data_IF_500373554191
#
_entry.id   IF_500373554191
#
_cell.length_a   1.000
_cell.length_b   1.000
_cell.length_c   1.000
_cell.angle_alpha   90.00
_cell.angle_beta   90.00
_cell.angle_gamma   90.00
#
_symmetry.space_group_name_H-M   'P 1'
#
loop_
_entity.id
_entity.type
_entity.pdbx_description
1 polymer ?
#
# COMPACT_ATOMS: atom_id res chain seq x y z
N UNK A 1 14.93 -1.20 -18.34
CA UNK A 1 15.95 -2.09 -16.77
C UNK A 1 15.02 -3.13 -16.42
N UNK A 2 15.48 -4.29 -16.11
CA UNK A 2 14.77 -5.23 -15.30
C UNK A 2 15.28 -4.62 -14.03
N UNK A 3 13.98 -4.98 -13.20
CA UNK A 3 14.01 -4.37 -11.71
C UNK A 3 13.42 -3.43 -11.61
N UNK A 4 13.18 -2.57 -11.95
CA UNK A 4 12.95 -1.00 -12.26
C UNK A 4 11.72 -1.06 -11.45
N UNK A 5 11.24 -2.01 -11.74
CA UNK A 5 9.51 -2.08 -10.60
C UNK A 5 8.98 -3.38 -10.44
N UNK A 6 8.65 -3.85 -9.06
CA UNK A 6 8.89 -5.05 -8.53
C UNK A 6 7.30 -5.01 -7.44
N UNK A 7 6.17 -5.79 -7.68
CA UNK A 7 4.96 -6.12 -6.83
C UNK A 7 4.44 -7.71 -6.62
N UNK A 8 4.26 -7.62 -5.73
CA UNK A 8 4.09 -9.36 -5.32
C UNK A 8 2.70 -9.40 -4.78
N UNK A 9 1.80 -10.63 -4.87
CA UNK A 9 0.76 -11.33 -4.71
C UNK A 9 0.61 -12.49 -4.25
N UNK A 10 0.91 -12.90 -2.55
CA UNK A 10 0.92 -14.60 -2.62
C UNK A 10 2.55 -15.02 -3.38
N UNK A 11 2.00 -15.91 -4.49
CA UNK A 11 2.92 -16.82 -4.73
C UNK A 11 3.65 -16.04 -6.28
N UNK A 12 2.41 -15.45 -6.23
CA UNK A 12 3.58 -14.05 -7.38
C UNK A 12 4.02 -13.43 -7.51
N UNK A 13 5.17 -12.99 -8.21
CA UNK A 13 5.73 -11.69 -8.39
C UNK A 13 6.06 -11.36 -9.95
N UNK A 14 5.42 -10.34 -9.91
CA UNK A 14 5.82 -9.15 -11.00
C UNK A 14 6.85 -8.57 -11.08
N UNK A 15 7.57 -8.51 -12.26
CA UNK A 15 8.91 -7.42 -12.61
C UNK A 15 9.16 -6.30 -14.14
N UNK A 16 9.24 -5.59 -13.79
CA UNK A 16 9.02 -4.29 -14.88
C UNK A 16 10.54 -4.65 -15.65
N UNK A 17 10.34 -4.11 -16.48
CA UNK A 17 11.81 -3.95 -17.37
C UNK A 17 11.19 -2.87 -18.26
N UNK A 18 11.18 -1.97 -18.37
CA UNK A 18 10.63 -0.32 -19.11
C UNK A 18 11.73 -0.19 -20.17
N UNK A 19 13.03 -0.73 -20.53
CA UNK A 19 14.07 -0.58 -21.27
C UNK A 19 13.85 -1.80 -22.52
N UNK A 20 13.02 -2.82 -22.21
CA UNK A 20 13.17 -3.95 -23.07
C UNK A 20 12.68 -3.52 -24.62
N UNK A 21 13.82 -3.96 -25.78
CA UNK A 21 13.49 -4.12 -27.28
C UNK A 21 12.36 -4.78 -27.31
N UNK A 22 11.48 -4.86 -28.00
CA UNK A 22 9.98 -5.45 -28.46
C UNK A 22 9.87 -5.39 -29.75
N UNK A 23 10.32 -6.48 -30.69
CA UNK A 23 9.75 -6.97 -32.37
C UNK A 23 10.92 -5.78 -32.92
N UNK A 24 12.12 -5.23 -32.60
CA UNK A 24 12.95 -4.08 -33.40
C UNK A 24 12.63 -2.74 -32.44
N UNK A 25 11.02 -2.59 -31.97
CA UNK A 25 10.94 -1.08 -31.61
C UNK A 25 11.74 -1.38 -30.01
N UNK A 26 12.93 -0.08 -29.81
CA UNK A 26 13.50 0.15 -28.67
C UNK A 26 12.99 0.86 -27.24
N UNK A 27 12.97 0.36 -26.29
CA UNK A 27 12.33 1.25 -24.88
C UNK A 27 10.61 0.91 -24.53
N UNK A 28 10.53 -0.24 -25.81
CA UNK A 28 8.90 -0.41 -25.73
C UNK A 28 8.22 -0.62 -24.11
N UNK A 29 9.32 -1.57 -23.83
CA UNK A 29 9.55 -2.07 -22.31
C UNK A 29 8.49 -3.44 -22.46
N UNK A 30 8.50 -4.13 -21.32
CA UNK A 30 8.31 -5.43 -20.54
C UNK A 30 7.83 -5.36 -19.20
N UNK A 31 7.05 -6.88 -18.73
CA UNK A 31 6.55 -7.10 -17.61
C UNK A 31 7.13 -8.57 -17.47
N UNK A 32 7.62 -9.21 -16.34
CA UNK A 32 7.71 -10.60 -16.07
C UNK A 32 7.45 -11.17 -14.40
N UNK A 33 6.34 -12.33 -15.21
CA UNK A 33 6.02 -12.64 -14.49
C UNK A 33 6.43 -13.98 -13.61
N UNK A 34 6.26 -13.81 -12.33
CA UNK A 34 7.23 -14.85 -11.99
C UNK A 34 6.31 -16.00 -10.72
N UNK A 35 6.37 -17.22 -10.49
CA UNK A 35 5.39 -18.14 -9.59
C UNK A 35 6.43 -18.97 -8.89
N UNK A 36 6.03 -18.99 -7.39
CA UNK A 36 6.90 -19.49 -6.91
C UNK A 36 7.06 -21.37 -7.02
N UNK A 37 7.66 -22.13 -6.74
CA UNK A 37 7.65 -23.55 -7.07
C UNK A 37 7.98 -23.74 -8.30
N UNK A 38 8.03 -22.67 -9.32
CA UNK A 38 7.96 -22.79 -10.88
C UNK A 38 9.54 -23.11 -11.14
N UNK A 39 10.36 -23.30 -10.47
CA UNK A 39 11.76 -23.40 -10.31
C UNK A 39 12.55 -24.11 -9.72
N UNK A 40 11.79 -25.09 -9.14
CA UNK A 40 12.04 -26.29 -8.18
C UNK A 40 11.16 -25.92 -6.73
N UNK A 41 11.51 -26.32 -5.27
CA UNK A 41 11.31 -25.92 -4.47
C UNK A 41 12.00 -25.43 -3.73
N UNK A 42 10.76 -24.35 -3.39
CA UNK A 42 10.92 -22.68 -2.79
C UNK A 42 11.54 -21.79 -3.75
N UNK A 43 11.42 -22.33 -5.44
CA UNK A 43 12.38 -21.71 -6.34
C UNK A 43 11.40 -20.58 -6.96
N UNK A 44 11.91 -19.15 -7.23
CA UNK A 44 11.15 -18.77 -8.19
C UNK A 44 11.41 -18.93 -9.91
N UNK A 45 10.76 -19.64 -10.71
CA UNK A 45 10.36 -19.29 -12.18
C UNK A 45 9.63 -18.23 -12.89
N UNK A 46 9.95 -18.05 -14.00
CA UNK A 46 9.73 -17.61 -14.58
C UNK A 46 8.28 -17.88 -15.54
N UNK A 47 7.18 -17.43 -15.14
CA UNK A 47 5.90 -17.95 -16.36
C UNK A 47 5.83 -17.13 -17.50
N UNK A 48 5.81 -16.12 -17.53
CA UNK A 48 5.40 -15.43 -18.24
C UNK A 48 6.31 -13.79 -18.31
N UNK A 49 6.69 -13.55 -19.84
CA UNK A 49 6.53 -12.02 -20.50
C UNK A 49 5.28 -11.64 -21.23
N UNK A 50 5.20 -10.38 -20.44
CA UNK A 50 3.75 -9.75 -20.74
C UNK A 50 3.92 -8.79 -21.51
N UNK A 51 3.62 -8.09 -22.48
CA UNK A 51 3.88 -6.55 -23.23
C UNK A 51 2.15 -5.88 -23.45
N UNK A 52 2.22 -4.80 -24.00
CA UNK A 52 1.26 -4.00 -24.50
C UNK A 52 1.10 -4.28 -25.91
N UNK A 53 0.06 -4.87 -25.61
CA UNK A 53 -1.02 -5.11 -27.12
C UNK A 53 -0.64 -3.79 -28.40
N UNK A 54 -0.91 -2.86 -28.14
CA UNK A 54 -0.28 -1.50 -28.67
C UNK A 54 0.64 -1.06 -28.81
N UNK A 55 1.54 -1.39 -27.44
CA UNK A 55 2.98 -0.71 -27.81
C UNK A 55 3.55 -0.34 -28.53
N UNK A 56 4.14 0.98 -27.94
CA UNK A 56 5.39 1.63 -29.51
C UNK A 56 6.57 1.82 -28.99
N UNK A 57 7.76 2.52 -29.80
CA UNK A 57 8.62 2.64 -29.14
C UNK A 57 8.46 3.45 -28.22
N UNK A 58 9.58 3.42 -26.99
CA UNK A 58 9.63 4.39 -26.33
C UNK A 58 8.56 4.72 -24.82
N UNK A 59 7.75 3.83 -25.18
CA UNK A 59 6.43 3.47 -24.36
C UNK A 59 6.96 3.57 -22.21
N UNK A 60 7.97 2.79 -22.84
CA UNK A 60 8.68 2.55 -21.14
C UNK A 60 7.56 1.80 -20.43
N UNK A 61 6.67 0.44 -21.05
CA UNK A 61 5.98 -0.60 -20.76
C UNK A 61 6.68 -1.55 -19.45
N UNK A 62 6.31 -2.01 -18.41
CA UNK A 62 6.85 -2.03 -17.00
C UNK A 62 7.82 -0.93 -15.91
N UNK A 63 7.35 0.24 -16.18
CA UNK A 63 7.86 1.66 -16.01
C UNK A 63 7.42 1.45 -14.27
N UNK A 64 6.11 0.86 -13.45
CA UNK A 64 5.25 0.55 -13.18
C UNK A 64 4.33 -0.56 -12.64
N UNK A 65 4.84 -1.31 -11.56
CA UNK A 65 3.40 -2.80 -11.66
C UNK A 65 3.40 -2.40 -10.14
N UNK A 66 1.72 -3.29 -10.35
CA UNK A 66 1.58 -3.74 -8.93
C UNK A 66 0.46 -4.79 -9.43
N UNK A 67 0.16 -6.14 -8.56
CA UNK A 67 -0.53 -7.20 -8.57
C UNK A 67 -1.44 -7.07 -7.33
N UNK A 68 -2.67 -7.50 -7.33
CA UNK A 68 -3.76 -8.10 -6.39
C UNK A 68 -4.17 -9.18 -6.62
N UNK A 69 -4.07 -10.71 -6.29
CA UNK A 69 -5.00 -11.48 -6.57
C UNK A 69 -4.10 -12.11 -8.36
N UNK A 70 -5.15 -12.66 -8.99
CA UNK A 70 -4.68 -12.87 -10.79
C UNK A 70 -5.20 -11.24 -11.39
N UNK A 71 -4.65 -10.38 -10.62
CA UNK A 71 -5.19 -9.41 -11.89
C UNK A 71 -3.78 -8.46 -11.69
N UNK A 72 -2.98 -8.00 -12.67
CA UNK A 72 -1.60 -7.45 -12.70
C UNK A 72 -2.20 -5.76 -13.44
N UNK A 73 -1.97 -4.62 -12.60
CA UNK A 73 -1.91 -3.48 -13.63
C UNK A 73 -0.37 -3.06 -13.98
N UNK A 74 0.08 -2.40 -15.40
CA UNK A 74 1.92 -2.41 -15.45
C UNK A 74 1.41 -1.03 -16.10
N UNK A 75 1.94 -0.01 -15.90
CA UNK A 75 2.09 1.37 -16.13
C UNK A 75 3.40 1.33 -17.38
N UNK A 76 2.66 2.44 -18.18
CA UNK A 76 3.63 2.95 -19.28
C UNK A 76 3.46 4.32 -19.53
N UNK A 77 4.68 4.89 -18.98
CA UNK A 77 4.47 6.36 -18.62
C UNK A 77 4.65 7.28 -19.96
N UNK A 78 5.13 6.93 -21.25
CA UNK A 78 4.93 7.55 -22.14
C UNK A 78 4.32 6.78 -23.51
N UNK A 79 3.15 5.65 -23.26
CA UNK A 79 2.51 5.34 -23.77
C UNK A 79 1.48 6.64 -24.80
N UNK A 80 1.13 6.46 -26.27
CA UNK A 80 0.20 7.30 -26.72
C UNK A 80 0.74 7.84 -27.54
N UNK A 81 1.60 7.94 -27.92
CA UNK A 81 2.33 8.35 -29.43
C UNK A 81 2.80 10.07 -29.40
N UNK A 82 3.60 10.51 -30.04
CA UNK A 82 4.11 12.25 -29.59
C UNK A 82 5.35 11.79 -29.32
N UNK A 83 6.14 13.06 -28.61
CA UNK A 83 7.91 12.94 -27.95
C UNK A 83 7.67 12.58 -26.18
N UNK A 84 6.15 12.92 -25.95
CA UNK A 84 6.08 12.62 -24.49
C UNK A 84 5.12 11.63 -24.53
N UNK A 85 4.30 11.16 -24.95
CA UNK A 85 2.54 10.69 -25.04
C UNK A 85 2.11 11.28 -23.97
N UNK A 86 0.45 10.65 -23.80
CA UNK A 86 -0.40 10.57 -22.62
C UNK A 86 -0.05 9.77 -21.30
N UNK A 87 0.95 8.96 -21.82
CA UNK A 87 0.79 7.81 -20.25
C UNK A 87 -0.34 6.98 -20.80
N UNK A 88 0.27 6.01 -20.01
CA UNK A 88 -1.43 4.88 -19.79
C UNK A 88 -1.22 3.89 -18.83
N UNK A 89 -1.60 2.79 -18.70
CA UNK A 89 -1.95 1.40 -17.71
C UNK A 89 -2.97 0.79 -18.43
N UNK A 90 -2.23 -0.63 -18.12
CA UNK A 90 -2.24 -1.86 -18.71
C UNK A 90 -2.76 -3.09 -17.05
N UNK A 91 -4.63 -3.69 -17.93
CA UNK A 91 -4.71 -4.57 -16.70
C UNK A 91 -4.59 -5.82 -17.83
N UNK A 92 -3.67 -7.15 -16.91
CA UNK A 92 -3.46 -8.02 -17.33
C UNK A 92 -4.23 -9.18 -15.40
N UNK A 93 -4.91 -10.20 -16.74
CA UNK A 93 -5.92 -10.94 -15.95
C UNK A 93 -4.81 -12.51 -16.17
N UNK A 94 -4.80 -13.32 -14.88
CA UNK A 94 -4.71 -14.61 -14.97
C UNK A 94 -5.51 -15.32 -16.06
N UNK A 95 -5.47 -16.64 -16.89
CA UNK A 95 -5.89 -17.09 -18.18
C UNK A 95 -6.92 -16.33 -18.61
N UNK A 96 -6.75 -15.17 -19.18
CA UNK A 96 -7.22 -14.07 -19.80
C UNK A 96 -6.51 -14.69 -21.42
N UNK A 97 -7.09 -14.84 -22.23
CA UNK A 97 -6.69 -15.37 -23.71
C UNK A 97 -6.50 -16.60 -23.61
N UNK A 98 -6.51 -17.48 -22.31
CA UNK A 98 -6.70 -19.15 -22.09
C UNK A 98 -5.94 -19.53 -20.99
N UNK A 99 -5.78 -20.82 -21.05
CA UNK A 99 -5.42 -21.54 -19.56
C UNK A 99 -3.83 -21.13 -19.89
N UNK A 100 -3.80 -21.18 -18.23
CA UNK A 100 -2.48 -20.76 -17.50
C UNK A 100 -1.84 -19.23 -18.30
N UNK A 101 -2.34 -18.51 -19.23
CA UNK A 101 -2.07 -17.46 -20.04
C UNK A 101 -2.32 -15.89 -18.91
N UNK A 102 -1.18 -14.85 -19.52
CA UNK A 102 -2.09 -13.16 -18.85
C UNK A 102 -1.96 -12.69 -19.78
N UNK A 103 -3.52 -12.35 -20.04
CA UNK A 103 -4.10 -11.66 -21.26
C UNK A 103 -4.43 -10.47 -20.79
N UNK A 104 -3.80 -9.14 -21.55
CA UNK A 104 -4.38 -7.86 -21.84
C UNK A 104 -5.49 -7.71 -21.28
N UNK A 105 -6.34 -7.46 -20.83
CA UNK A 105 -8.01 -7.51 -20.46
C UNK A 105 -8.45 -5.61 -20.98
N UNK A 106 -7.55 -4.79 -20.41
CA UNK A 106 -7.69 -3.57 -20.78
C UNK A 106 -6.58 -2.49 -20.67
N UNK A 107 -6.48 -1.65 -21.37
CA UNK A 107 -5.94 -0.25 -21.51
C UNK A 107 -6.78 0.97 -20.62
N UNK A 108 -6.21 1.52 -19.98
CA UNK A 108 -6.94 2.34 -19.03
C UNK A 108 -6.33 3.95 -19.34
N UNK A 109 -6.43 4.72 -19.76
CA UNK A 109 -6.21 6.13 -20.40
C UNK A 109 -6.64 7.19 -19.52
N UNK A 110 -6.03 8.62 -18.84
CA UNK A 110 -7.14 9.41 -18.41
C UNK A 110 -8.25 10.07 -19.69
N UNK A 111 -9.24 10.73 -19.09
CA UNK A 111 -9.83 11.09 -20.49
C UNK A 111 -9.51 12.54 -20.91
N UNK A 112 -8.93 13.35 -20.07
CA UNK A 112 -8.48 14.66 -20.03
C UNK A 112 -6.75 14.38 -20.26
N UNK A 113 -6.26 13.21 -20.42
CA UNK A 113 -4.80 13.32 -20.68
C UNK A 113 -4.46 14.28 -21.53
N UNK A 114 -3.10 14.70 -21.36
CA UNK A 114 -2.66 15.34 -22.26
C UNK A 114 -0.77 14.94 -22.46
N UNK A 115 -0.35 15.45 -23.65
CA UNK A 115 1.13 14.66 -23.92
C UNK A 115 1.73 15.54 -22.75
N UNK A 116 2.38 14.45 -21.82
CA UNK A 116 3.42 14.65 -20.80
C UNK A 116 2.72 14.76 -19.60
N UNK A 117 1.78 14.14 -19.23
CA UNK A 117 1.17 14.40 -18.22
C UNK A 117 1.27 12.47 -16.96
N UNK A 118 2.07 12.39 -18.01
CA UNK A 118 2.79 10.59 -17.25
C UNK A 118 2.10 9.71 -16.27
N UNK A 119 0.92 9.71 -17.17
CA UNK A 119 -0.14 8.86 -16.88
C UNK A 119 0.35 7.23 -16.61
N UNK A 120 -0.08 6.78 -15.61
CA UNK A 120 0.74 5.52 -15.25
C UNK A 120 2.46 5.50 -15.09
N UNK A 121 3.07 6.40 -14.67
CA UNK A 121 4.00 6.67 -14.37
C UNK A 121 4.06 6.11 -12.28
N UNK A 122 2.99 5.89 -12.16
CA UNK A 122 2.78 5.28 -11.06
C UNK A 122 1.08 4.10 -10.74
N UNK A 123 1.30 3.06 -10.01
CA UNK A 123 0.41 2.53 -9.76
C UNK A 123 -0.22 1.42 -8.99
N UNK A 124 -1.41 1.35 -8.64
CA UNK A 124 -1.88 0.30 -7.70
C UNK A 124 -2.98 -0.65 -7.60
N UNK A 125 -2.96 -1.73 -6.88
CA UNK A 125 -4.03 -2.34 -7.48
C UNK A 125 -4.47 -2.80 -6.15
N UNK A 126 -6.25 -3.05 -5.51
CA UNK A 126 -6.53 -3.49 -4.56
C UNK A 126 -7.83 -4.22 -4.63
N UNK A 127 -7.52 -5.41 -4.60
CA UNK A 127 -9.16 -6.10 -5.41
C UNK A 127 -9.57 -5.48 -6.47
N UNK A 128 -10.93 -4.82 -6.42
CA UNK A 128 -11.42 -3.98 -8.07
C UNK A 128 -10.83 -3.01 -7.78
N UNK A 129 -10.23 -1.82 -7.21
CA UNK A 129 -10.21 -0.91 -7.53
C UNK A 129 -8.72 -0.82 -7.59
N UNK A 130 -8.38 0.06 -8.85
CA UNK A 130 -7.22 0.61 -9.48
C UNK A 130 -6.94 1.79 -9.42
N UNK A 131 -5.91 2.66 -8.44
CA UNK A 131 -5.38 4.02 -8.60
C UNK A 131 -4.32 4.07 -9.48
N UNK A 132 -3.80 5.03 -10.54
CA UNK A 132 -3.57 5.45 -11.18
C UNK A 132 -2.40 6.73 -11.17
N UNK A 133 -1.03 7.19 -11.32
CA UNK A 133 -0.81 8.81 -11.09
C UNK A 133 -0.55 9.35 -12.56
N UNK A 134 -0.82 10.52 -12.66
CA UNK A 134 -0.37 11.38 -13.83
C UNK A 134 0.43 12.68 -13.04
N UNK A 135 1.45 12.33 -12.53
CA UNK A 135 2.21 13.18 -11.93
C UNK A 135 2.09 14.80 -12.44
N UNK A 136 2.32 14.95 -13.71
CA UNK A 136 2.66 16.16 -14.56
C UNK A 136 1.45 16.64 -15.03
N UNK A 137 -0.22 16.08 -14.80
CA UNK A 137 -1.67 16.43 -14.99
C UNK A 137 -1.52 18.54 -15.14
N UNK A 138 -1.85 18.65 -16.38
CA UNK A 138 -1.92 20.42 -16.05
C UNK A 138 -3.52 20.69 -15.62
N UNK A 139 -3.87 21.14 -14.52
CA UNK A 139 -4.97 21.51 -13.98
C UNK A 139 -4.91 22.93 -14.00
N UNK A 140 -6.07 23.55 -15.03
CA UNK A 140 -6.17 25.52 -14.59
C UNK A 140 -4.12 26.11 -15.36
N UNK A 141 -3.93 24.92 -16.15
CA UNK A 141 -2.72 25.48 -16.51
C UNK A 141 -1.50 25.50 -15.51
N UNK A 142 -1.93 25.01 -15.14
CA UNK A 142 -0.31 24.76 -13.80
C UNK A 142 -0.39 23.10 -13.63
N UNK A 143 1.11 22.54 -13.85
CA UNK A 143 1.78 21.31 -13.45
C UNK A 143 1.37 21.18 -12.00
N UNK A 144 0.10 20.29 -11.41
CA UNK A 144 -0.13 20.16 -10.22
C UNK A 144 -0.31 18.63 -10.06
N UNK A 145 -0.74 17.77 -11.11
CA UNK A 145 -0.48 16.01 -10.82
C UNK A 145 -1.87 15.73 -10.68
N UNK A 146 -2.33 14.86 -10.81
CA UNK A 146 -3.13 14.26 -10.54
C UNK A 146 -3.32 12.69 -10.03
N UNK A 147 -4.34 11.71 -9.55
CA UNK A 147 -4.32 10.45 -9.45
C UNK A 147 -5.80 10.19 -9.83
N UNK A 148 -6.13 9.12 -10.73
CA UNK A 148 -7.17 8.25 -11.32
C UNK A 148 -7.44 7.12 -10.62
N UNK A 149 -8.69 7.30 -10.31
CA UNK A 149 -9.32 5.76 -9.33
C UNK A 149 -9.96 4.93 -10.54
N UNK A 150 -9.76 4.10 -11.26
CA UNK A 150 -10.69 2.94 -11.53
C UNK A 150 -11.32 2.04 -11.13
N UNK A 151 -12.80 1.53 -11.26
CA UNK A 151 -12.96 0.34 -10.59
C UNK A 151 -13.19 -1.26 -11.32
N UNK A 152 -13.60 -1.58 -11.13
CA UNK A 152 -14.37 -2.98 -11.54
C UNK A 152 -15.75 -3.29 -11.86
N UNK A 153 -16.28 -2.99 -12.52
CA UNK A 153 -17.78 -2.71 -13.33
C UNK A 153 -18.22 -1.50 -13.46
N UNK A 154 -17.32 -0.33 -13.29
CA UNK A 154 -17.50 1.26 -13.47
C UNK A 154 -17.72 1.41 -14.83
N UNK A 155 -18.75 1.56 -15.51
CA UNK A 155 -19.69 1.63 -16.78
C UNK A 155 -19.86 0.56 -17.49
N UNK A 156 -20.05 -0.25 -16.77
CA UNK A 156 -20.80 -1.62 -16.79
C UNK A 156 -20.04 -2.58 -16.79
N UNK A 157 -20.76 -4.20 -16.70
CA UNK A 157 -20.08 -5.60 -16.30
C UNK A 157 -18.98 -5.90 -17.31
N UNK A 158 -17.93 -6.06 -16.14
CA UNK A 158 -16.66 -6.84 -16.82
C UNK A 158 -15.53 -5.20 -17.26
N UNK A 159 -16.45 -4.30 -17.54
CA UNK A 159 -15.35 -3.35 -17.66
C UNK A 159 -14.12 -2.64 -15.87
N UNK A 160 -13.21 -1.84 -17.10
CA UNK A 160 -12.74 -1.05 -15.46
C UNK A 160 -12.64 0.43 -16.03
N UNK A 161 -13.91 1.07 -15.49
CA UNK A 161 -13.86 2.39 -15.52
C UNK A 161 -13.24 3.21 -14.64
N UNK A 162 -13.24 4.49 -15.13
CA UNK A 162 -12.57 5.74 -14.19
C UNK A 162 -14.14 6.32 -13.32
N UNK A 163 -14.10 5.68 -12.03
CA UNK A 163 -14.60 6.56 -11.21
C UNK A 163 -14.33 8.16 -11.13
N UNK A 164 -13.33 8.47 -10.40
CA UNK A 164 -12.84 9.85 -9.90
C UNK A 164 -11.69 9.93 -10.35
N UNK A 165 -10.99 11.79 -10.34
CA UNK A 165 -10.19 12.03 -10.69
C UNK A 165 -9.82 12.74 -9.45
N UNK A 166 -8.88 12.40 -8.71
CA UNK A 166 -8.24 12.88 -7.53
C UNK A 166 -7.15 14.51 -7.86
N UNK A 167 -7.32 15.17 -6.89
CA UNK A 167 -6.58 16.28 -7.25
C UNK A 167 -6.17 17.20 -5.78
N UNK A 168 -5.01 17.53 -5.77
CA UNK A 168 -5.06 18.62 -4.59
C UNK A 168 -6.18 19.98 -3.98
N UNK A 169 -6.46 20.10 -3.19
CA UNK A 169 -7.46 21.05 -3.18
C UNK A 169 -6.67 22.37 -2.90
N UNK A 170 -6.60 23.74 -3.55
CA UNK A 170 -6.45 24.51 -3.58
C UNK A 170 -4.71 24.19 -4.04
N UNK A 171 -3.96 23.27 -4.81
CA UNK A 171 -2.95 22.97 -5.00
C UNK A 171 -1.73 23.70 -5.58
N UNK A 172 -0.81 24.08 -4.69
CA UNK A 172 0.47 24.78 -5.23
C UNK A 172 0.76 24.15 -6.55
N UNK A 173 1.26 25.20 -7.51
CA UNK A 173 1.78 24.51 -8.53
C UNK A 173 3.42 23.97 -8.64
N UNK A 174 3.43 23.06 -9.02
CA UNK A 174 4.69 21.76 -9.36
C UNK A 174 4.39 21.03 -8.53
N UNK A 175 3.05 20.59 -7.35
CA UNK A 175 3.13 20.01 -6.04
C UNK A 175 3.60 18.34 -6.94
N UNK A 176 3.57 17.94 -7.87
CA UNK A 176 3.73 16.68 -8.15
C UNK A 176 3.04 15.22 -7.85
N UNK A 177 1.45 15.52 -7.64
CA UNK A 177 0.47 15.07 -6.82
C UNK A 177 0.39 13.59 -8.18
N UNK A 178 0.39 12.87 -7.16
CA UNK A 178 0.52 11.23 -8.00
C UNK A 178 1.81 10.45 -8.92
N UNK A 179 2.93 11.38 -7.82
CA UNK A 179 4.45 10.84 -8.17
C UNK A 179 4.38 9.42 -7.92
N UNK A 180 3.87 9.11 -6.56
CA UNK A 180 4.21 7.77 -6.15
C UNK A 180 2.02 7.51 -5.59
N UNK A 181 1.39 6.40 -6.01
CA UNK A 181 0.09 6.03 -4.98
C UNK A 181 0.28 4.65 -5.18
N UNK A 182 -0.42 4.52 -3.72
CA UNK A 182 -0.55 2.87 -3.20
C UNK A 182 -2.53 2.89 -2.58
N UNK A 183 -2.71 1.77 -2.42
CA UNK A 183 -4.04 1.38 -2.41
C UNK A 183 -4.23 0.16 -1.63
N UNK A 184 -5.12 0.50 -0.48
CA UNK A 184 -5.78 -0.95 0.55
C UNK A 184 -7.38 -0.78 0.75
N UNK A 185 -7.85 -1.43 0.10
CA UNK A 185 -9.11 -1.82 0.20
C UNK A 185 -9.80 -0.48 -0.13
N UNK A 186 -10.59 -0.26 0.86
CA UNK A 186 -11.05 1.29 0.73
C UNK A 186 -10.24 2.55 1.14
N UNK A 187 -9.19 2.16 1.32
CA UNK A 187 -7.94 3.79 1.09
C UNK A 187 -7.00 3.70 0.41
N UNK A 188 -6.66 4.98 -0.26
CA UNK A 188 -5.93 5.21 -1.32
C UNK A 188 -4.75 6.38 -0.87
N UNK A 189 -3.24 6.08 -1.32
CA UNK A 189 -2.12 7.50 -0.68
C UNK A 189 -2.18 7.97 -1.97
N UNK A 190 -1.76 9.03 -2.09
CA UNK A 190 -1.16 9.72 -3.45
C UNK A 190 -0.29 10.69 -2.86
N UNK A 191 1.24 10.30 -2.98
CA UNK A 191 2.63 10.89 -2.93
C UNK A 191 2.49 12.32 -3.69
N UNK A 192 2.78 13.76 -3.18
CA UNK A 192 2.82 14.84 -3.90
C UNK A 192 4.81 15.65 -3.34
N UNK A 193 5.39 15.19 -3.67
CA UNK A 193 6.48 15.02 -3.58
C UNK A 193 7.93 16.54 -3.55
N UNK A 194 6.86 17.74 -4.31
CA UNK A 194 7.16 18.77 -4.25
C UNK A 194 6.23 20.06 -4.00
N UNK A 195 5.25 18.91 -3.19
CA UNK A 195 4.02 19.95 -2.25
C UNK A 195 4.65 20.45 -1.05
N UNK A 196 4.63 21.77 -1.28
CA UNK A 196 5.41 22.72 0.07
C UNK A 196 4.20 23.82 0.61
N UNK A 197 4.27 23.99 1.63
CA UNK A 197 3.47 25.45 1.96
C UNK A 197 4.40 26.63 1.56
N UNK A 198 5.06 26.89 0.24
CA UNK A 198 5.80 27.88 -0.14
C UNK A 198 6.49 27.30 -1.04
N UNK A 199 7.87 28.25 -1.81
CA UNK A 199 8.51 27.72 -2.93
C UNK A 199 9.73 26.98 -2.01
N UNK A 200 9.54 25.28 -2.63
CA UNK A 200 10.62 24.54 -2.46
C UNK A 200 10.19 23.20 -1.65
N UNK A 201 9.33 22.19 -2.40
CA UNK A 201 10.45 20.83 -1.85
C UNK A 201 10.22 20.34 -0.81
N UNK A 202 9.59 20.27 0.37
CA UNK A 202 9.08 19.69 1.92
C UNK A 202 8.48 18.59 1.33
N UNK A 203 7.35 18.48 0.71
CA UNK A 203 6.20 17.11 0.07
C UNK A 203 5.60 16.81 0.98
N UNK A 204 4.24 16.21 0.47
CA UNK A 204 3.76 15.50 1.30
C UNK A 204 2.71 14.08 0.51
N UNK A 205 1.65 13.85 1.01
CA UNK A 205 1.30 12.66 1.03
C UNK A 205 -0.33 12.53 1.28
N UNK A 206 -1.42 12.40 0.66
CA UNK A 206 -2.55 12.42 0.84
C UNK A 206 -3.51 11.19 1.14
N UNK A 207 -3.92 11.36 2.09
CA UNK A 207 -5.21 9.59 2.07
C UNK A 207 -6.79 10.40 1.78
N UNK A 208 -6.96 9.03 1.11
CA UNK A 208 -8.78 9.31 0.80
C UNK A 208 -9.21 8.32 0.65
N UNK A 209 -9.99 8.08 1.21
CA UNK A 209 -11.05 6.96 1.87
C UNK A 209 -12.11 6.98 0.82
N UNK A 210 -12.86 5.87 0.68
CA UNK A 210 -14.06 5.76 -0.28
C UNK A 210 -15.49 6.42 0.74
N UNK A 211 -16.32 6.50 -0.07
CA UNK A 211 -17.37 6.99 0.27
C UNK A 211 -17.43 8.70 1.32
N UNK A 212 -16.01 8.74 1.61
CA UNK A 212 -15.74 10.54 2.37
C UNK A 212 -15.95 11.34 1.56
N UNK A 213 -17.17 12.42 1.87
CA UNK A 213 -17.42 13.45 1.45
C UNK A 213 -19.23 12.65 0.24
N UNK A 214 -19.43 11.39 0.40
CA UNK A 214 -20.82 10.74 -0.29
C UNK A 214 -20.11 9.67 -0.85
N UNK A 215 -21.77 9.22 -1.45
CA UNK A 215 -21.64 7.58 -1.94
C UNK A 215 -20.86 7.75 -3.56
N UNK A 216 -20.01 6.88 -3.28
CA UNK A 216 -19.04 6.68 -4.38
C UNK A 216 -18.21 7.74 -4.73
N UNK A 217 -18.01 8.74 -3.75
CA UNK A 217 -16.77 9.13 -3.51
C UNK A 217 -15.54 9.18 -2.86
N UNK A 218 -14.40 9.30 -3.53
CA UNK A 218 -12.75 9.55 -2.21
C UNK A 218 -12.48 10.56 -2.07
N UNK A 219 -13.24 10.89 -0.95
CA UNK A 219 -12.77 12.32 -0.06
C UNK A 219 -11.51 11.94 0.65
N UNK A 220 -10.56 13.16 0.23
CA UNK A 220 -9.61 13.46 0.97
C UNK A 220 -9.45 13.66 2.55
N UNK A 221 -9.11 12.54 3.51
CA UNK A 221 -10.09 12.97 4.66
C UNK A 221 -8.17 12.99 6.05
N UNK A 222 -6.76 12.69 4.97
CA UNK A 222 -5.76 13.88 5.22
C UNK A 222 -4.58 13.86 4.34
N UNK A 223 -4.06 14.78 5.32
CA UNK A 223 -2.92 15.33 4.33
C UNK A 223 -1.84 14.79 5.62
N UNK A 224 -0.90 14.10 4.93
CA UNK A 224 0.52 14.00 6.06
C UNK A 224 1.68 14.19 5.49
N UNK A 225 2.54 15.41 6.21
CA UNK A 225 3.36 15.61 6.40
C UNK A 225 4.62 15.27 7.46
N UNK A 226 5.69 15.33 7.18
CA UNK A 226 7.19 14.75 8.18
C UNK A 226 6.74 15.79 9.31
N UNK A 227 7.05 15.52 10.20
CA UNK A 227 6.78 16.79 11.47
C UNK A 227 7.95 17.70 11.95
N UNK A 228 9.38 16.76 11.14
CA UNK A 228 10.59 17.66 11.27
C UNK A 228 11.01 18.04 9.67
N UNK A 229 9.99 18.15 8.59
CA UNK A 229 10.20 17.74 6.76
C UNK A 229 11.04 19.64 6.73
N UNK A 230 12.29 19.54 5.70
CA UNK A 230 12.98 20.49 5.65
C UNK A 230 12.64 20.83 3.83
N UNK A 231 12.78 22.01 3.69
CA UNK A 231 12.69 22.05 2.09
C UNK A 231 14.14 21.33 1.32
N UNK A 232 13.04 20.71 0.78
CA UNK A 232 14.37 19.64 -0.50
C UNK A 232 14.23 17.59 -0.06
N UNK A 233 13.61 17.90 1.16
CA UNK A 233 13.24 16.24 1.60
C UNK A 233 12.86 15.14 0.96
N UNK A 234 11.62 15.84 -0.17
CA UNK A 234 10.71 15.43 -0.72
C UNK A 234 9.58 14.20 -0.44
N UNK A 235 9.01 14.51 0.48
CA UNK A 235 8.34 13.41 1.62
C UNK A 235 7.30 13.29 0.29
N UNK A 236 6.98 12.09 0.61
CA UNK A 236 5.85 11.57 -0.86
C UNK A 236 6.62 10.94 -1.72
N UNK A 237 7.90 11.13 -2.21
CA UNK A 237 8.55 10.69 -3.29
C UNK A 237 8.07 9.23 -3.45
N UNK A 238 8.01 8.33 -2.48
CA UNK A 238 7.49 6.75 -1.83
C UNK A 238 6.23 6.64 -1.35
N UNK A 239 5.44 6.32 -1.48
CA UNK A 239 3.69 5.98 -0.47
C UNK A 239 3.76 4.06 -0.77
N UNK A 240 3.54 3.95 0.49
CA UNK A 240 2.70 2.20 0.46
C UNK A 240 1.62 1.97 1.62
N UNK A 241 0.55 1.61 1.06
CA UNK A 241 -0.11 1.28 2.20
C UNK A 241 -0.96 -0.11 2.71
N UNK A 242 -1.20 -0.71 3.56
CA UNK A 242 -1.20 -1.75 4.05
C UNK A 242 -2.51 -2.27 4.96
N UNK A 243 -4.16 -2.04 5.16
CA UNK A 243 -4.68 -1.59 6.31
C UNK A 243 -4.75 -0.87 6.72
N UNK A 244 -4.40 -0.42 8.22
CA UNK A 244 -4.34 0.68 8.91
C UNK A 244 -2.59 1.32 8.89
N UNK A 245 -1.69 0.98 8.09
CA UNK A 245 -0.60 1.36 8.18
C UNK A 245 0.33 2.10 6.97
N UNK A 246 0.97 2.92 7.06
CA UNK A 246 1.15 3.73 5.65
C UNK A 246 2.90 4.21 5.92
N UNK A 247 3.91 4.28 5.26
CA UNK A 247 4.86 4.29 5.02
C UNK A 247 5.08 5.44 3.88
N UNK A 248 5.86 6.49 4.30
CA UNK A 248 6.12 7.52 3.47
C UNK A 248 7.54 8.25 3.52
N UNK A 249 8.11 7.76 2.27
CA UNK A 249 9.71 8.18 1.70
C UNK A 249 9.92 9.77 2.15
N UNK A 250 10.79 10.25 2.44
CA UNK A 250 11.59 11.48 2.06
C UNK A 250 13.16 10.80 1.97
N UNK A 251 13.65 10.85 0.61
CA UNK A 251 14.91 10.79 0.08
C UNK A 251 16.15 11.58 0.28
N UNK A 252 15.91 12.97 0.65
CA UNK A 252 16.87 13.93 1.01
C UNK A 252 16.60 14.54 2.31
N UNK A 253 16.43 13.83 3.10
CA UNK A 253 15.99 14.32 4.54
C UNK A 253 17.42 14.21 4.78
N UNK A 254 18.16 15.26 5.62
CA UNK A 254 19.16 15.34 6.37
C UNK A 254 18.77 14.89 7.85
N UNK A 255 19.67 13.83 8.19
CA UNK A 255 19.75 13.14 9.51
C UNK A 255 20.64 13.21 10.08
N UNK A 256 20.55 14.10 10.88
CA UNK A 256 21.66 14.42 12.28
C UNK A 256 22.78 15.18 11.24
N UNK A 257 24.19 14.83 10.89
CA UNK A 257 25.04 15.44 10.49
C UNK A 257 25.20 14.72 8.81
N UNK A 258 24.68 13.62 8.37
CA UNK A 258 24.51 13.41 7.36
C UNK A 258 23.67 13.85 5.97
N UNK A 259 24.49 15.22 5.09
CA UNK A 259 23.18 15.28 4.20
C UNK A 259 22.44 14.41 3.28
N UNK A 260 21.32 14.21 2.88
CA UNK A 260 20.67 13.71 2.15
C UNK A 260 21.02 12.31 2.20
N UNK A 261 20.86 11.85 3.58
CA UNK A 261 20.81 10.19 4.47
C UNK A 261 20.07 9.92 3.35
N UNK A 262 18.27 10.44 4.45
CA UNK A 262 17.30 10.01 3.53
C UNK A 262 16.47 9.09 5.09
N UNK A 263 15.01 9.43 4.81
CA UNK A 263 14.28 9.10 5.73
C UNK A 263 13.09 8.24 5.23
N UNK A 264 12.32 7.21 6.00
CA UNK A 264 11.16 6.92 6.10
C UNK A 264 9.92 7.23 7.16
N UNK A 265 8.51 7.75 7.02
CA UNK A 265 7.71 8.01 7.67
C UNK A 265 6.91 6.74 8.33
N UNK A 266 6.60 5.98 9.46
CA UNK A 266 5.44 5.15 9.69
C UNK A 266 4.32 6.16 9.78
N UNK A 267 3.25 6.03 9.63
CA UNK A 267 1.95 6.40 9.83
C UNK A 267 0.54 5.41 10.50
N UNK A 268 -0.07 5.62 11.03
CA UNK A 268 -1.25 4.69 11.16
C UNK A 268 -2.52 5.32 11.48
N UNK A 269 -3.66 4.29 11.33
CA UNK A 269 -4.49 5.18 11.61
C UNK A 269 -5.10 5.10 13.19
N UNK A 270 -5.34 6.11 13.99
CA UNK A 270 -6.09 5.93 15.12
C UNK A 270 -4.57 6.44 15.46
N UNK A 271 -3.50 6.37 15.30
CA UNK A 271 -2.20 7.03 16.35
C UNK A 271 -2.70 8.49 16.53
N UNK A 272 -2.41 8.78 17.64
CA UNK A 272 -2.53 10.24 17.84
C UNK A 272 -4.13 10.66 18.36
N UNK A 273 -5.29 10.04 18.04
CA UNK A 273 -6.30 10.30 18.54
C UNK A 273 -7.59 9.37 17.58
N UNK A 274 -8.33 9.14 17.21
CA UNK A 274 -9.96 8.40 17.15
C UNK A 274 -9.85 9.45 15.90
N UNK A 275 -9.96 8.48 14.44
CA UNK A 275 -10.05 8.84 12.83
C UNK A 275 -9.04 9.78 12.31
N UNK A 276 -7.74 9.41 13.17
CA UNK A 276 -6.81 10.54 13.23
C UNK A 276 -5.28 9.27 12.16
N UNK A 277 -4.96 9.87 10.87
CA UNK A 277 -3.76 9.53 10.93
C UNK A 277 -2.74 10.13 11.08
N UNK A 278 -1.49 9.47 11.70
CA UNK A 278 -0.84 10.35 12.90
C UNK A 278 0.46 9.45 12.43
N UNK A 279 1.58 10.09 12.97
CA UNK A 279 2.83 9.34 12.97
C UNK A 279 3.64 9.14 13.96
N UNK A 280 3.61 7.26 13.67
CA UNK A 280 4.04 6.62 14.66
C UNK A 280 5.61 6.41 15.01
N UNK A 281 6.07 6.76 13.91
CA UNK A 281 7.63 6.81 14.25
C UNK A 281 8.75 7.20 12.46
N UNK A 282 9.52 7.67 12.59
CA UNK A 282 10.63 7.86 11.62
C UNK A 282 11.68 6.94 11.59
N UNK A 283 11.93 6.62 10.51
CA UNK A 283 12.62 5.46 10.06
C UNK A 283 14.25 6.12 9.69
N UNK A 284 15.47 4.84 10.05
CA UNK A 284 16.50 5.65 9.23
C UNK A 284 17.27 4.73 9.16
N UNK A 285 18.63 4.79 8.30
CA UNK A 285 19.71 3.41 8.03
C UNK A 285 20.37 3.68 9.13
N UNK A 286 20.66 2.58 9.65
CA UNK A 286 21.60 2.77 11.27
C UNK A 286 23.00 3.15 11.19
N UNK A 287 23.23 2.57 9.80
CA UNK A 287 24.33 2.41 8.86
C UNK A 287 24.64 3.75 7.74
N UNK A 288 23.70 4.48 7.78
CA UNK A 288 23.28 5.42 6.81
C UNK A 288 24.48 6.44 6.73
N UNK A 289 24.70 6.84 5.70
CA UNK A 289 25.61 7.74 4.97
C UNK A 289 25.16 9.41 4.22
N UNK A 290 26.03 10.23 4.17
CA UNK A 290 25.22 11.12 3.36
C UNK A 290 25.29 11.01 1.88
N UNK A 291 24.09 11.09 1.08
CA UNK A 291 24.13 10.62 0.00
C UNK A 291 23.70 9.21 0.14
N UNK A 292 22.83 8.38 0.58
CA UNK A 292 22.28 7.32 0.81
C UNK A 292 21.43 6.98 0.48
N UNK A 293 20.06 7.89 0.21
CA UNK A 293 19.16 8.30 -0.20
C UNK A 293 18.20 7.14 -0.10
N UNK A 294 18.11 6.79 1.56
CA UNK A 294 17.29 6.42 2.36
C UNK A 294 16.03 6.94 2.15
N UNK A 295 14.45 5.77 1.74
CA UNK A 295 13.59 6.35 1.81
C UNK A 295 13.07 6.45 0.25
N UNK A 296 14.12 6.25 -0.82
CA UNK A 296 14.11 6.11 -2.26
C UNK A 296 12.34 5.19 -2.43
N UNK A 297 12.83 4.25 -1.88
CA UNK A 297 10.99 3.04 -2.67
C UNK A 297 10.65 2.18 -1.07
N UNK A 298 9.23 2.44 -0.84
CA UNK A 298 9.18 1.55 0.47
C UNK A 298 8.21 0.61 0.13
N UNK A 299 7.98 -0.03 0.99
CA UNK A 299 6.98 -1.51 0.96
C UNK A 299 6.36 -1.48 2.25
N UNK A 300 4.93 -1.58 2.36
CA UNK A 300 4.47 -2.33 3.87
C UNK A 300 3.35 -3.56 3.59
N UNK A 301 3.93 -4.24 4.44
CA UNK A 301 2.80 -5.69 4.70
C UNK A 301 2.84 -6.02 5.97
N UNK A 302 1.87 -5.56 6.59
CA UNK A 302 1.15 -5.75 8.12
C UNK A 302 2.21 -5.00 8.95
N UNK A 303 2.96 -5.31 9.70
CA UNK A 303 3.91 -5.22 10.43
C UNK A 303 5.13 -5.37 10.18
N UNK A 304 5.83 -5.53 8.80
CA UNK A 304 6.34 -5.24 8.38
C UNK A 304 6.45 -4.06 7.16
N UNK A 305 8.06 -3.26 7.43
CA UNK A 305 8.31 -2.28 6.45
C UNK A 305 9.33 -2.56 6.01
N UNK A 306 9.71 -2.60 4.37
CA UNK A 306 10.83 -2.47 3.81
C UNK A 306 11.13 -1.12 3.25
N UNK A 307 12.56 -0.86 3.42
CA UNK A 307 12.77 0.81 3.11
C UNK A 307 13.91 0.64 2.37
N UNK A 308 14.46 1.11 0.94
CA UNK A 308 15.82 1.41 -0.07
C UNK A 308 16.35 2.03 0.13
N UNK A 309 17.60 2.27 0.26
CA UNK A 309 18.55 2.98 0.21
C UNK A 309 19.27 3.08 -1.51
N UNK A 310 18.85 3.91 -2.38
CA UNK A 310 19.29 3.83 -4.09
C UNK A 310 20.91 3.62 -4.01
N UNK A 311 21.70 4.59 -3.11
CA UNK A 311 23.16 4.83 -2.92
C UNK A 311 23.88 4.12 -2.11
N UNK A 312 23.38 3.37 -0.93
CA UNK A 312 23.66 3.09 -0.27
C UNK A 312 25.20 2.43 -0.22
N UNK A 313 26.05 2.33 0.33
CA UNK A 313 27.38 1.73 0.48
C UNK A 313 27.10 0.66 1.40
N UNK A 314 27.29 -0.31 0.82
CA UNK A 314 27.27 -1.84 1.81
C UNK A 314 28.51 -2.34 2.45
N UNK A 315 29.19 -2.33 3.66
CA UNK A 315 30.31 -2.63 3.73
C UNK A 315 30.71 -4.05 4.09
N UNK A 316 30.91 -4.99 3.57
CA UNK A 316 31.47 -6.40 3.42
C UNK A 316 31.63 -7.22 4.91
N UNK A 317 30.88 -7.52 5.37
CA UNK A 317 30.69 -9.14 4.12
C UNK A 317 29.55 -9.68 4.22
N UNK A 318 28.74 -9.40 3.30
CA UNK A 318 27.23 -9.90 2.84
C UNK A 318 27.82 -10.76 1.81
N UNK A 319 27.58 -12.42 2.31
CA UNK A 319 27.74 -13.14 1.28
C UNK A 319 26.81 -13.16 0.47
N UNK A 320 27.31 -12.61 -1.36
CA UNK A 320 26.44 -12.47 -2.13
C UNK A 320 26.05 -14.14 -2.21
N UNK A 321 25.24 -14.00 -2.97
CA UNK A 321 24.78 -15.70 -3.70
C UNK A 321 24.78 -14.95 -5.13
N UNK A 322 26.15 -15.07 -5.71
CA UNK A 322 26.12 -15.18 -6.86
C UNK A 322 25.54 -14.20 -7.95
N UNK A 323 25.34 -13.03 -7.60
CA UNK A 323 24.89 -12.41 -8.59
C UNK A 323 26.58 -12.22 -9.95
N UNK A 324 26.93 -12.99 -10.01
CA UNK A 324 28.48 -13.08 -10.73
C UNK A 324 28.38 -12.05 -11.94
N UNK A 325 28.73 -10.74 -11.97
CA UNK A 325 29.00 -9.68 -13.01
C UNK A 325 28.27 -8.34 -13.08
N UNK A 326 28.32 -7.41 -12.26
CA UNK A 326 27.66 -6.42 -12.68
C UNK A 326 27.94 -5.14 -11.42
N UNK A 327 28.34 -4.92 -11.37
CA UNK A 327 29.11 -3.32 -10.89
C UNK A 327 29.67 -3.06 -10.05
N UNK A 328 31.25 -3.15 -10.18
CA UNK A 328 32.70 -2.72 -9.75
C UNK A 328 32.53 -0.89 -9.08
N UNK A 329 31.69 -0.77 -8.38
CA UNK A 329 31.85 0.59 -8.01
C UNK A 329 31.34 0.34 -5.99
N UNK A 330 31.31 1.09 -5.43
CA UNK A 330 30.97 1.14 -4.29
C UNK A 330 29.89 1.45 -3.36
N UNK A 331 28.83 1.98 -4.66
CA UNK A 331 27.12 1.75 -4.18
C UNK A 331 27.09 0.89 -4.91
N UNK A 332 26.42 0.02 -4.21
CA UNK A 332 25.41 -0.96 -4.75
C UNK A 332 23.80 -1.37 -4.46
N UNK A 333 23.59 0.13 -3.51
CA UNK A 333 22.10 0.23 -2.94
C UNK A 333 21.92 -1.27 -1.81
N UNK A 334 20.92 -0.69 -1.43
CA UNK A 334 19.63 -1.62 -0.30
C UNK A 334 19.02 -1.66 0.41
N UNK A 335 18.24 -2.35 1.24
CA UNK A 335 17.54 -2.51 1.03
C UNK A 335 17.10 -3.02 3.19
N UNK A 336 16.56 -2.49 3.56
CA UNK A 336 16.25 -2.85 5.12
C UNK A 336 14.75 -2.95 5.43
N UNK A 337 15.02 -4.01 5.87
CA UNK A 337 13.44 -4.54 6.77
C UNK A 337 13.42 -4.47 8.23
N UNK A 338 12.20 -3.56 8.50
CA UNK A 338 11.68 -2.91 9.83
C UNK A 338 10.89 -3.96 10.08
N UNK A 339 10.87 -4.39 11.34
CA UNK A 339 9.58 -5.27 11.77
C UNK A 339 9.37 -5.37 13.62
N UNK A 340 7.93 -5.09 13.18
CA UNK A 340 7.63 -4.59 14.58
C UNK A 340 5.89 -4.83 14.91
N UNK A 341 6.15 -5.98 16.18
CA UNK A 341 5.09 -5.58 17.05
C UNK A 341 5.29 -4.64 18.30
N UNK A 342 6.17 -3.24 17.69
CA UNK A 342 6.16 -2.11 18.11
C UNK A 342 5.79 -0.97 17.08
N UNK A 343 4.77 -1.69 16.15
CA UNK A 343 4.58 -0.68 15.51
C UNK A 343 3.19 -0.46 15.73
N UNK A 344 2.98 -1.85 16.42
CA UNK A 344 1.41 -1.59 16.43
C UNK A 344 0.93 -0.29 16.54
N UNK A 345 0.01 0.31 16.12
CA UNK A 345 -0.59 1.71 16.30
C UNK A 345 -1.11 1.19 18.10
N UNK A 346 -0.99 2.49 19.10
CA UNK A 346 -2.17 2.64 20.29
C UNK A 346 -2.68 2.74 19.75
N UNK A 347 -3.74 1.41 19.21
CA UNK A 347 -5.11 1.30 19.09
C UNK A 347 -6.04 1.84 20.07
N UNK A 348 -7.07 2.97 19.70
CA UNK A 348 -7.73 3.29 21.17
C UNK A 348 -8.09 1.97 21.87
N UNK A 349 -7.82 2.18 23.47
CA UNK A 349 -8.02 0.87 23.76
C UNK A 349 -9.75 0.95 24.41
N UNK A 350 -10.67 -0.34 23.60
CA UNK A 350 -11.79 -0.03 23.97
C UNK A 350 -12.09 -0.81 24.92
N UNK A 351 -13.77 -1.12 25.26
CA UNK A 351 -14.14 -2.49 26.39
C UNK A 351 -15.05 -2.76 25.59
N UNK A 352 -15.13 -4.51 26.01
CA UNK A 352 -15.89 -5.19 25.59
C UNK A 352 -16.73 -5.87 26.80
N UNK A 353 -18.23 -5.44 26.89
CA UNK A 353 -18.78 -6.24 28.17
C UNK A 353 -20.08 -7.05 27.32
N UNK A 354 -20.77 -7.24 28.33
CA UNK A 354 -22.10 -8.23 28.55
C UNK A 354 -22.36 -9.52 29.35
N UNK A 355 -23.26 -9.83 28.92
CA UNK A 355 -23.73 -11.22 30.13
C UNK A 355 -23.52 -12.09 29.79
N UNK A 356 -23.66 -13.40 30.19
CA UNK A 356 -23.86 -15.07 30.17
C UNK A 356 -24.89 -15.16 30.83
N UNK A 357 -26.03 -15.60 29.65
CA UNK A 357 -27.43 -16.32 30.14
C UNK A 357 -27.56 -17.85 30.40
N UNK A 358 -28.51 -18.26 30.94
CA UNK A 358 -29.53 -19.47 30.54
C UNK A 358 -30.77 -18.77 29.38
N UNK A 359 -30.94 -19.81 28.76
CA UNK A 359 -32.54 -19.82 27.57
C UNK A 359 -33.53 -19.07 28.89
N UNK A 360 -33.90 -18.87 29.96
CA UNK A 360 -34.47 -18.46 30.47
C UNK A 360 -34.25 -17.36 31.02
N UNK A 361 -32.57 -16.52 30.72
CA UNK A 361 -32.18 -15.12 30.85
C UNK A 361 -31.56 -14.69 32.20
N UNK A 362 -31.24 -16.05 33.30
CA UNK A 362 -30.93 -15.87 34.05
C UNK A 362 -29.45 -15.75 34.28
N UNK A 363 -28.27 -15.12 35.24
CA UNK A 363 -26.74 -15.21 34.66
C UNK A 363 -26.57 -16.44 35.28
N UNK A 364 -24.95 -16.67 34.28
CA UNK A 364 -24.49 -17.65 34.42
C UNK A 364 -23.00 -17.61 35.13
N UNK A 365 -22.62 -17.66 36.71
CA UNK A 365 -21.32 -17.51 36.97
C UNK A 365 -19.95 -18.26 36.92
N UNK A 366 -19.16 -17.27 37.08
CA UNK A 366 -17.98 -18.28 36.46
C UNK A 366 -17.58 -19.00 35.39
N UNK A 367 -18.07 -18.27 34.38
CA UNK A 367 -17.67 -18.91 33.13
C UNK A 367 -16.66 -18.51 32.60
N UNK A 368 -15.81 -18.59 31.99
CA UNK A 368 -14.59 -18.68 31.16
C UNK A 368 -14.89 -17.69 30.22
N UNK A 369 -14.85 -16.46 29.81
CA UNK A 369 -14.44 -15.90 28.42
C UNK A 369 -13.13 -15.41 27.79
N UNK A 370 -12.80 -16.15 27.12
CA UNK A 370 -11.48 -16.42 25.85
C UNK A 370 -11.94 -15.25 24.87
N UNK A 371 -10.91 -14.30 24.57
CA UNK A 371 -10.98 -13.69 23.89
C UNK A 371 -9.70 -13.83 22.95
N UNK A 372 -9.21 -13.94 21.59
CA UNK A 372 -8.54 -14.59 20.78
C UNK A 372 -8.56 -13.50 19.35
N UNK A 373 -7.22 -12.75 18.91
CA UNK A 373 -7.06 -12.29 18.15
C UNK A 373 -6.30 -12.76 16.87
N UNK A 374 -6.36 -12.35 15.78
CA UNK A 374 -5.69 -12.79 14.34
C UNK A 374 -4.35 -13.44 14.66
N UNK A 375 -3.60 -13.03 15.92
CA UNK A 375 -2.56 -13.67 15.87
C UNK A 375 -2.44 -14.45 16.82
N UNK A 376 -3.53 -14.88 17.16
CA UNK A 376 -3.79 -15.96 17.64
C UNK A 376 -3.24 -15.81 19.80
N UNK A 377 -3.06 -14.63 19.87
CA UNK A 377 -3.20 -14.07 21.19
C UNK A 377 -4.45 -13.79 22.50
N UNK A 378 -4.71 -14.15 23.41
CA UNK A 378 -5.62 -14.58 24.34
C UNK A 378 -5.58 -13.46 25.64
N UNK A 379 -7.17 -13.23 25.78
CA UNK A 379 -6.97 -12.76 27.42
C UNK A 379 -8.37 -13.33 27.94
N UNK A 380 -8.50 -13.21 29.08
CA UNK A 380 -9.54 -14.53 29.79
C UNK A 380 -9.81 -13.95 30.78
N UNK A 381 -11.10 -13.49 31.13
CA UNK A 381 -12.02 -13.32 31.98
C UNK A 381 -13.33 -14.16 32.48
N UNK A 382 -13.21 -13.97 34.03
CA UNK A 382 -14.79 -15.03 34.26
C UNK A 382 -15.87 -13.94 34.60
N UNK A 383 -17.19 -14.16 34.40
CA UNK A 383 -18.21 -13.69 34.86
C UNK A 383 -18.53 -13.65 36.29
N UNK A 384 -19.12 -12.64 36.67
CA UNK A 384 -19.46 -12.15 38.29
C UNK A 384 -20.88 -13.28 38.57
N UNK A 385 -21.47 -13.09 39.61
CA UNK A 385 -22.50 -14.19 40.09
C UNK A 385 -23.74 -14.26 39.28
N UNK A 386 -23.55 -12.29 38.72
CA UNK A 386 -24.97 -12.10 38.11
C UNK A 386 -24.66 -12.53 35.93
N UNK A 387 -24.11 -12.77 35.92
CA UNK A 387 -22.98 -13.16 34.63
C UNK A 387 -22.64 -12.35 33.59
N UNK A 388 -22.34 -11.13 34.53
CA UNK A 388 -21.31 -9.85 33.91
C UNK A 388 -20.01 -9.92 33.59
N UNK A 389 -19.47 -10.14 32.41
CA UNK A 389 -18.24 -9.57 32.49
C UNK A 389 -17.18 -8.51 31.38
N UNK A 390 -16.39 -8.41 31.74
CA UNK A 390 -15.95 -6.97 31.07
C UNK A 390 -14.33 -7.05 30.33
N UNK A 391 -13.94 -6.76 29.18
CA UNK A 391 -12.42 -7.26 28.62
C UNK A 391 -12.39 -5.32 28.85
N UNK A 392 -11.30 -4.77 29.53
CA UNK A 392 -10.80 -3.20 29.42
C UNK A 392 -9.81 -3.51 28.48
N UNK A 393 -9.49 -2.59 28.09
CA UNK A 393 -8.03 -1.83 26.85
C UNK A 393 -8.01 -3.09 26.39
N UNK A 394 -9.08 -3.38 25.22
CA UNK A 394 -9.26 -4.09 24.21
C UNK A 394 -8.37 -3.56 22.50
N UNK A 395 -7.42 -3.82 22.05
CA UNK A 395 -6.93 -2.72 20.84
C UNK A 395 -8.36 -2.88 19.77
N UNK A 396 -8.63 -1.65 19.33
CA UNK A 396 -9.81 -1.52 18.34
C UNK A 396 -8.71 -1.49 16.96
N UNK A 397 -9.65 -1.75 15.78
CA UNK A 397 -9.22 -1.99 14.36
C UNK A 397 -8.99 -3.45 14.01
N UNK A 398 -9.22 -4.39 15.52
CA UNK A 398 -8.93 -5.82 14.73
C UNK A 398 -10.23 -6.60 15.08
N UNK A 399 -10.11 -8.07 14.55
CA UNK A 399 -11.48 -8.66 14.32
C UNK A 399 -10.43 -9.66 15.33
N UNK A 400 -11.85 -9.91 16.15
CA UNK A 400 -11.43 -11.15 17.48
C UNK A 400 -12.52 -11.95 17.37
N UNK A 401 -12.15 -13.42 18.28
CA UNK A 401 -12.94 -14.47 18.51
C UNK A 401 -13.11 -14.76 20.23
N UNK A 402 -14.23 -14.53 20.03
CA UNK A 402 -14.55 -14.45 21.52
C UNK A 402 -15.73 -15.82 21.68
N UNK A 403 -15.01 -16.45 22.80
CA UNK A 403 -16.36 -18.15 23.27
C UNK A 403 -15.78 -17.78 25.17
N UNK A 404 -17.05 -18.73 25.45
CA UNK A 404 -17.50 -18.84 26.52
C UNK A 404 -17.41 -20.56 26.79
N UNK A 405 -16.37 -20.52 28.05
CA UNK A 405 -16.42 -21.90 28.68
C UNK A 405 -17.01 -22.39 29.42
N UNK A 406 -17.89 -23.18 29.70
CA UNK A 406 -18.38 -23.77 31.28
C UNK A 406 -18.50 -25.39 31.10
N UNK A 407 -18.43 -25.93 32.34
CA UNK A 407 -18.50 -26.90 32.74
C UNK A 407 -20.14 -28.18 32.79
N UNK A 408 -20.99 -27.23 32.05
CA UNK A 408 -22.13 -27.55 31.99
C UNK A 408 -23.39 -27.00 31.14
N UNK A 409 -22.48 -25.52 30.42
CA UNK A 409 -23.06 -25.49 29.56
C UNK A 409 -22.62 -25.11 28.17
N UNK A 410 -23.00 -25.07 27.20
CA UNK A 410 -22.49 -24.91 25.17
C UNK A 410 -22.42 -23.26 25.02
N UNK A 411 -21.71 -23.18 24.87
CA UNK A 411 -22.09 -21.32 23.90
C UNK A 411 -21.29 -21.60 22.55
N UNK A 412 -22.10 -20.81 21.33
CA UNK A 412 -21.01 -20.36 20.02
C UNK A 412 -20.29 -19.15 20.45
N UNK A 413 -19.28 -19.96 19.61
CA UNK A 413 -18.16 -18.58 19.83
C UNK A 413 -18.80 -17.61 18.73
N UNK A 414 -18.27 -16.59 18.84
CA UNK A 414 -18.85 -15.55 17.66
C UNK A 414 -17.18 -14.31 17.82
N UNK A 415 -17.09 -14.41 16.22
CA UNK A 415 -16.47 -13.59 15.36
C UNK A 415 -16.78 -12.07 15.88
N UNK A 416 -15.97 -11.19 16.15
CA UNK A 416 -16.65 -9.68 15.93
C UNK A 416 -15.29 -8.88 15.48
N UNK A 417 -15.58 -7.84 14.43
CA UNK A 417 -15.17 -6.65 14.56
C UNK A 417 -14.60 -5.58 15.29
N UNK A 418 -14.22 -5.15 16.32
CA UNK A 418 -13.84 -4.42 17.16
C UNK A 418 -13.26 -2.75 16.47
N UNK A 419 -14.87 -2.53 16.55
CA UNK A 419 -14.39 -0.46 15.61
C UNK A 419 -14.43 0.65 16.93
N UNK A 420 -15.47 -0.20 18.44
CA UNK A 420 -15.64 0.94 19.14
C UNK A 420 -15.97 0.16 20.68
N UNK A 421 -16.57 0.52 21.34
CA UNK A 421 -16.92 -0.01 22.39
C UNK A 421 -18.39 -0.86 22.47
N UNK A 422 -18.24 -2.50 23.33
CA UNK A 422 -19.26 -2.91 22.84
C UNK A 422 -20.00 -3.37 24.11
N UNK A 423 -21.17 -2.63 24.51
CA UNK A 423 -21.27 -2.79 25.78
C UNK A 423 -22.91 -3.86 26.11
N UNK A 424 -23.16 -4.76 25.18
CA UNK A 424 -23.71 -6.06 25.19
C UNK A 424 -23.74 -6.69 24.45
N UNK A 425 -22.54 -7.76 24.76
CA UNK A 425 -22.23 -8.62 23.73
C UNK A 425 -22.74 -9.83 24.44
N UNK A 426 -23.81 -10.79 24.03
CA UNK A 426 -24.40 -11.36 25.28
C UNK A 426 -24.11 -13.13 24.62
N UNK A 427 -23.75 -14.28 25.49
CA UNK A 427 -23.93 -15.46 24.97
C UNK A 427 -25.43 -16.23 26.00
N UNK A 428 -25.77 -16.49 25.33
CA UNK A 428 -27.13 -17.42 25.58
C UNK A 428 -26.70 -18.69 25.49
N UNK A 429 -26.93 -19.53 26.68
CA UNK A 429 -26.24 -20.92 27.15
C UNK A 429 -27.42 -22.06 25.50
N UNK A 430 -26.73 -22.99 24.88
CA UNK A 430 -27.66 -23.83 24.00
C UNK A 430 -28.14 -24.81 25.21
N UNK A 431 -29.03 -25.44 24.55
CA UNK A 431 -30.00 -26.37 25.42
C UNK A 431 -29.07 -27.71 24.98
#
# INVERSE_FOLDING_TARGET
>A
FFGVSVAISGDTVVVGSSNDTIGGATQRGSAYIYQRNNGGPDGWGEIKKIVALDGAEDDLFGNSVSISNNTVVVGAIYSGGGVLGNGAAYIFSQNAGGGNNWGQIKKLAAPDGSDGDFFGGSVGISGDTVIVGAENDNIAAVSEGSAYIFERNAGGTGNWGQLRKLVVPNGNSGANFGHSVSVSGNVVIVGANQDAAGANGTGSAHIHERDAGGPNNWGQVKKLAAADGATGDFFGQSVSISGDAVIVGAPFDDVAAGTDQGSAYVFSQNAGGADNWGQVTKLTAADGAAGDIFGYAVAVSGDNFLVGAYLANVPAPFTEKQASGLLGGTQQGASYIFRGSALSPTAASVSISGRILTADGRGIAKTRITLTNAAGQTRTVASSSFGYYRFDEVPAGETYIISAGHKQYQFTPRIIGLTGEINDLNFIAGN
#
